data_IF_525473454927
#
_entry.id   IF_525473454927
#
_cell.length_a   1.000
_cell.length_b   1.000
_cell.length_c   1.000
_cell.angle_alpha   90.00
_cell.angle_beta   90.00
_cell.angle_gamma   90.00
#
_symmetry.space_group_name_H-M   'P 1'
#
loop_
_entity.id
_entity.type
_entity.pdbx_description
1 polymer ?
#
# COMPACT_ATOMS: atom_id res chain seq x y z
N UNK A 1 9.29 -28.20 8.84
CA UNK A 1 9.35 -26.83 8.67
C UNK A 1 9.43 -26.81 10.01
N UNK A 2 9.54 -26.51 10.97
CA UNK A 2 9.21 -25.51 12.45
C UNK A 2 8.54 -24.11 12.17
N UNK A 3 7.56 -23.72 12.93
CA UNK A 3 6.45 -22.58 12.64
C UNK A 3 6.94 -21.94 12.18
N UNK A 4 8.28 -21.23 13.67
CA UNK A 4 9.15 -20.14 12.58
C UNK A 4 10.04 -20.23 11.62
N UNK A 5 10.13 -21.44 11.31
CA UNK A 5 10.55 -21.56 9.68
C UNK A 5 9.59 -21.08 8.34
N UNK A 6 8.77 -21.54 9.13
CA UNK A 6 7.29 -21.48 7.80
C UNK A 6 6.98 -19.91 8.00
N UNK A 7 7.43 -19.46 9.17
CA UNK A 7 6.83 -17.85 8.78
C UNK A 7 7.50 -17.06 8.69
N UNK A 8 8.58 -17.42 8.62
CA UNK A 8 10.23 -16.81 8.10
C UNK A 8 10.10 -17.11 6.57
N UNK A 9 9.43 -18.09 5.84
CA UNK A 9 9.08 -18.27 4.25
C UNK A 9 8.42 -17.63 3.80
N UNK A 10 7.19 -17.70 4.41
CA UNK A 10 5.87 -16.38 3.89
C UNK A 10 6.46 -15.15 4.09
N UNK A 11 7.21 -15.12 5.53
CA UNK A 11 7.26 -12.99 4.78
C UNK A 11 8.59 -12.82 3.44
N UNK A 12 9.52 -13.62 3.35
CA UNK A 12 9.94 -13.82 1.96
C UNK A 12 9.16 -13.98 0.93
N UNK A 13 8.02 -14.35 0.82
CA UNK A 13 7.10 -15.10 -0.45
C UNK A 13 6.79 -13.34 -0.23
N UNK A 14 6.06 -12.87 0.92
CA UNK A 14 5.19 -11.81 0.87
C UNK A 14 6.03 -10.42 0.19
N UNK A 15 7.91 -10.35 0.81
CA UNK A 15 8.51 -9.44 0.17
C UNK A 15 8.47 -9.10 -1.55
N UNK A 16 8.74 -10.32 -1.86
CA UNK A 16 9.17 -10.24 -3.30
C UNK A 16 7.91 -10.15 -4.21
N UNK A 17 6.53 -10.40 -3.25
CA UNK A 17 5.00 -9.81 -4.22
C UNK A 17 4.69 -8.21 -4.18
N UNK A 18 4.91 -8.04 -2.58
CA UNK A 18 4.68 -6.70 -2.51
C UNK A 18 5.80 -5.69 -3.00
N UNK A 19 7.36 -5.86 -3.60
CA UNK A 19 8.79 -5.26 -3.90
C UNK A 19 7.88 -4.77 -6.01
N UNK A 20 7.06 -6.54 -5.77
CA UNK A 20 6.63 -6.14 -7.57
C UNK A 20 5.17 -5.20 -7.65
N UNK A 21 4.71 -5.51 -6.94
CA UNK A 21 3.17 -4.61 -6.36
C UNK A 21 3.90 -3.22 -6.32
N UNK A 22 4.72 -2.48 -5.62
CA UNK A 22 5.19 -1.34 -5.67
C UNK A 22 5.83 -1.04 -6.78
N UNK A 23 6.52 -1.56 -7.75
CA UNK A 23 6.91 -1.08 -8.95
C UNK A 23 5.99 -1.30 -9.29
N UNK A 24 4.95 -1.61 -9.82
CA UNK A 24 3.25 -1.66 -10.48
C UNK A 24 2.74 -0.42 -10.25
N UNK A 25 2.59 0.15 -9.09
CA UNK A 25 2.22 1.31 -8.46
C UNK A 25 2.46 2.77 -9.12
N UNK A 26 3.79 2.49 -8.65
CA UNK A 26 5.22 3.65 -9.05
C UNK A 26 5.05 4.06 -10.26
N UNK A 27 4.71 2.40 -11.44
CA UNK A 27 4.79 2.85 -12.73
C UNK A 27 3.42 3.58 -12.88
N UNK A 28 2.24 3.02 -12.88
CA UNK A 28 1.14 3.80 -13.21
C UNK A 28 0.87 4.92 -12.50
N UNK A 29 1.89 5.39 -11.25
CA UNK A 29 1.50 6.47 -10.75
C UNK A 29 2.32 7.70 -11.80
N UNK A 30 3.08 7.04 -12.34
CA UNK A 30 3.92 8.21 -13.25
C UNK A 30 3.56 8.32 -14.14
N UNK A 31 2.75 7.20 -14.53
CA UNK A 31 2.26 7.93 -16.22
C UNK A 31 0.74 8.68 -15.45
N UNK A 32 0.28 8.56 -14.64
CA UNK A 32 -0.88 9.23 -14.25
C UNK A 32 -0.30 10.92 -14.06
N UNK A 33 0.83 11.02 -13.20
CA UNK A 33 1.88 12.03 -13.36
C UNK A 33 2.03 13.28 -14.95
N UNK A 34 2.27 12.19 -15.95
CA UNK A 34 1.88 12.77 -16.80
C UNK A 34 0.86 13.89 -17.54
N UNK A 35 -0.52 13.56 -17.13
CA UNK A 35 -1.37 13.94 -17.64
C UNK A 35 -1.86 15.53 -16.45
N UNK A 36 -2.07 16.48 -16.88
CA UNK A 36 -3.14 17.43 -15.92
C UNK A 36 -4.20 16.86 -15.47
N UNK A 37 -4.25 16.12 -14.16
CA UNK A 37 -5.53 15.89 -13.39
C UNK A 37 -6.28 16.83 -12.74
N UNK A 38 -6.98 17.59 -13.28
CA UNK A 38 -8.00 18.26 -12.85
C UNK A 38 -9.52 17.84 -12.83
N UNK A 39 -10.15 19.08 -12.46
CA UNK A 39 -11.69 18.71 -12.95
C UNK A 39 -12.53 18.30 -14.14
N UNK A 40 -11.92 18.42 -15.06
CA UNK A 40 -12.02 18.59 -16.56
C UNK A 40 -11.46 16.84 -17.02
N UNK A 41 -10.70 16.85 -16.11
CA UNK A 41 -10.25 15.26 -16.61
C UNK A 41 -10.61 14.16 -16.22
N UNK A 42 -11.03 14.56 -14.87
CA UNK A 42 -11.93 13.74 -13.99
C UNK A 42 -13.58 13.27 -14.91
N UNK A 43 -13.95 15.05 -15.24
CA UNK A 43 -15.43 14.94 -16.03
C UNK A 43 -15.18 14.07 -17.48
N UNK A 44 -14.12 13.90 -17.62
CA UNK A 44 -14.00 13.39 -19.24
C UNK A 44 -13.47 11.96 -18.97
N UNK A 45 -13.52 11.05 -17.96
CA UNK A 45 -13.62 9.81 -17.49
C UNK A 45 -14.51 8.62 -18.46
N UNK A 46 -16.08 8.75 -17.99
CA UNK A 46 -16.80 8.33 -19.26
C UNK A 46 -17.20 8.19 -20.28
N UNK A 47 -15.94 9.08 -20.99
CA UNK A 47 -15.80 8.87 -22.60
C UNK A 47 -14.36 8.87 -23.13
N UNK A 48 -13.61 8.53 -21.76
CA UNK A 48 -11.98 8.35 -22.12
C UNK A 48 -11.96 6.97 -21.29
N UNK A 49 -11.96 5.73 -22.23
CA UNK A 49 -11.49 4.99 -21.78
C UNK A 49 -10.20 4.09 -20.74
N UNK A 50 -9.41 4.69 -21.90
CA UNK A 50 -7.62 4.62 -21.62
C UNK A 50 -7.62 5.43 -20.35
N UNK A 51 -8.23 6.64 -20.03
CA UNK A 51 -8.04 7.67 -18.35
C UNK A 51 -8.53 6.72 -17.83
N UNK A 52 -10.04 5.95 -17.72
CA UNK A 52 -10.60 5.11 -17.06
C UNK A 52 -10.15 4.12 -16.78
N UNK A 53 -9.35 3.24 -17.46
CA UNK A 53 -8.78 2.48 -17.19
C UNK A 53 -7.27 2.38 -16.26
N UNK A 54 -6.80 3.66 -17.10
CA UNK A 54 -5.65 3.83 -16.52
C UNK A 54 -5.74 4.11 -14.62
N UNK A 55 -6.68 5.28 -14.10
CA UNK A 55 -7.44 5.21 -12.90
C UNK A 55 -7.77 3.88 -12.16
N UNK A 56 -8.39 3.16 -12.81
CA UNK A 56 -8.80 1.98 -12.14
C UNK A 56 -7.64 0.97 -11.91
N UNK A 57 -7.05 1.03 -12.78
CA UNK A 57 -5.65 0.23 -12.74
C UNK A 57 -4.61 1.11 -11.24
N UNK A 58 -4.61 2.31 -11.46
CA UNK A 58 -4.15 2.91 -9.94
C UNK A 58 -4.28 2.50 -8.97
N UNK A 59 -5.95 2.62 -8.96
CA UNK A 59 -6.73 2.56 -7.38
C UNK A 59 -6.27 0.89 -6.95
N UNK A 60 -6.44 -0.23 -7.97
CA UNK A 60 -6.51 -0.84 -7.90
C UNK A 60 -5.50 -1.61 -7.22
N UNK A 61 -4.31 -1.45 -7.63
CA UNK A 61 -2.84 -1.52 -7.89
C UNK A 61 -2.00 -0.25 -6.24
N UNK A 62 -3.02 0.32 -5.95
CA UNK A 62 -2.56 1.05 -4.54
C UNK A 62 -3.22 0.62 -3.52
N UNK A 63 -4.62 -0.35 -3.38
CA UNK A 63 -4.97 -0.63 -2.24
C UNK A 63 -4.68 -2.34 -2.26
N UNK A 64 -4.16 -2.64 -3.57
CA UNK A 64 -3.18 -4.33 -3.35
C UNK A 64 -1.98 -3.88 -2.40
N UNK A 65 -1.38 -2.62 -2.40
CA UNK A 65 -0.07 -2.77 -2.00
C UNK A 65 -0.47 -2.97 -0.48
N UNK A 66 -1.05 -1.63 -0.59
CA UNK A 66 -1.19 -1.35 1.57
C UNK A 66 -2.40 -2.55 1.63
N UNK A 67 -2.73 -3.35 1.78
CA UNK A 67 -3.60 -4.44 1.94
C UNK A 67 -2.23 -5.94 2.00
N UNK A 68 -1.68 -6.01 1.38
CA UNK A 68 -0.50 -6.78 1.29
C UNK A 68 0.19 -6.51 2.45
N UNK A 69 0.48 -5.38 2.53
CA UNK A 69 1.74 -4.71 3.51
C UNK A 69 0.68 -5.27 4.64
N UNK A 70 -0.14 -4.48 5.08
CA UNK A 70 -0.93 -4.14 6.34
C UNK A 70 -1.72 -5.11 6.71
N UNK A 71 -2.05 -5.76 6.04
CA UNK A 71 -2.98 -7.19 6.85
C UNK A 71 -2.00 -8.76 6.01
N UNK A 72 -1.43 -8.86 5.57
CA UNK A 72 -0.76 -10.17 5.23
C UNK A 72 0.74 -9.70 5.65
N UNK A 73 1.73 -8.78 5.70
CA UNK A 73 3.05 -8.90 5.53
C UNK A 73 3.35 -8.43 7.14
N UNK A 74 2.90 -7.30 7.35
CA UNK A 74 2.79 -6.90 9.13
C UNK A 74 2.23 -8.27 9.55
N UNK A 75 1.27 -8.61 10.22
CA UNK A 75 1.28 -10.08 10.71
C UNK A 75 2.47 -10.97 10.39
N UNK A 76 2.86 -11.43 9.85
CA UNK A 76 3.65 -12.53 9.29
C UNK A 76 5.16 -12.16 9.71
N UNK A 77 5.89 -10.59 9.48
CA UNK A 77 6.79 -9.75 10.46
C UNK A 77 6.49 -10.21 12.09
N UNK A 78 5.67 -9.85 12.28
CA UNK A 78 5.57 -10.18 13.82
C UNK A 78 5.81 -11.49 14.55
N UNK A 79 4.90 -12.19 13.58
CA UNK A 79 5.06 -13.68 13.90
C UNK A 79 6.66 -13.92 13.90
N UNK A 80 7.18 -13.81 13.02
CA UNK A 80 8.71 -14.17 12.63
C UNK A 80 9.40 -13.13 13.75
N UNK A 81 9.09 -12.18 14.38
CA UNK A 81 9.98 -11.43 15.37
C UNK A 81 9.71 -11.78 16.84
N UNK A 82 8.51 -13.46 16.97
CA UNK A 82 8.23 -13.97 18.08
C UNK A 82 7.34 -12.93 18.34
N UNK A 83 6.10 -11.70 18.10
CA UNK A 83 5.83 -10.83 18.39
C UNK A 83 4.39 -11.49 18.55
N UNK A 84 3.52 -11.22 19.62
CA UNK A 84 1.91 -11.34 19.48
C UNK A 84 0.98 -10.42 18.34
N UNK A 85 0.55 -10.95 17.60
CA UNK A 85 -0.54 -10.75 16.70
C UNK A 85 -1.32 -10.13 17.44
N UNK A 86 -2.21 -8.90 17.43
CA UNK A 86 -2.90 -8.60 18.10
C UNK A 86 -4.51 -8.30 17.20
N UNK A 87 -4.95 -7.15 17.57
CA UNK A 87 -5.89 -6.11 16.57
C UNK A 87 -5.34 -5.72 15.66
N UNK A 88 -5.87 -4.46 14.41
CA UNK A 88 -5.05 -3.89 13.35
C UNK A 88 -4.49 -2.73 13.97
N UNK A 89 -4.90 -2.24 14.85
CA UNK A 89 -3.96 -1.15 15.64
C UNK A 89 -3.29 -1.74 16.42
N UNK A 90 -3.09 -2.06 17.36
CA UNK A 90 -2.20 -3.02 17.81
C UNK A 90 -0.99 -3.45 17.09
N UNK A 91 -0.96 -3.86 15.72
CA UNK A 91 -0.44 -4.43 15.22
C UNK A 91 -0.02 -3.25 14.51
N UNK A 92 -0.36 -1.90 13.95
CA UNK A 92 0.22 -1.09 13.34
C UNK A 92 1.29 -0.31 14.80
N UNK A 93 0.86 0.38 15.76
CA UNK A 93 1.05 0.25 17.03
C UNK A 93 2.64 -0.06 17.33
N UNK A 94 2.83 -1.16 17.01
CA UNK A 94 3.89 -2.39 16.79
C UNK A 94 4.97 -2.00 16.28
N UNK A 95 4.56 -2.07 14.78
CA UNK A 95 5.13 -1.87 13.64
C UNK A 95 6.12 -0.32 13.76
N UNK A 96 5.16 0.88 14.31
CA UNK A 96 6.16 1.48 14.05
C UNK A 96 6.82 2.28 15.50
N UNK A 97 6.35 1.65 16.27
CA UNK A 97 7.50 1.30 17.59
C UNK A 97 8.89 0.82 16.85
N UNK A 98 8.52 -0.09 15.79
CA UNK A 98 9.53 -1.25 15.21
C UNK A 98 10.42 0.19 14.10
N UNK A 99 9.63 0.85 13.80
CA UNK A 99 10.31 1.57 12.68
C UNK A 99 10.03 0.85 10.78
N UNK A 100 8.98 -0.40 11.57
CA UNK A 100 8.37 -0.57 9.80
C UNK A 100 7.45 0.14 9.27
N UNK A 101 7.02 1.04 9.82
CA UNK A 101 5.82 1.90 9.58
C UNK A 101 6.25 3.33 10.11
N UNK A 102 5.96 4.65 8.97
CA UNK A 102 6.15 5.89 9.71
C UNK A 102 5.40 6.24 11.03
N UNK A 103 4.14 6.21 10.77
CA UNK A 103 3.23 6.24 11.71
C UNK A 103 1.70 5.36 11.83
N UNK A 104 1.18 5.20 12.48
CA UNK A 104 0.18 4.20 12.87
C UNK A 104 -1.08 5.47 12.21
N UNK A 105 -0.97 6.93 12.53
CA UNK A 105 -2.42 7.95 12.19
C UNK A 105 -1.90 7.47 10.77
N UNK A 106 -0.75 8.06 10.13
CA UNK A 106 -0.75 7.74 8.74
C UNK A 106 -1.37 6.58 7.90
N UNK A 107 -0.52 5.70 8.56
CA UNK A 107 -1.37 4.39 8.19
C UNK A 107 -2.57 4.48 7.79
N UNK A 108 -3.44 5.05 9.10
CA UNK A 108 -5.21 4.92 9.15
C UNK A 108 -5.46 5.91 7.98
N UNK A 109 -4.76 6.73 7.95
CA UNK A 109 -5.45 7.87 6.27
C UNK A 109 -5.08 7.49 5.30
N UNK A 110 -3.67 6.47 5.25
CA UNK A 110 -3.89 6.23 3.98
C UNK A 110 -4.99 5.10 4.08
N UNK A 111 -5.47 4.20 4.51
CA UNK A 111 -6.27 3.14 4.32
C UNK A 111 -7.68 3.58 4.19
N UNK A 112 -8.25 5.02 5.20
CA UNK A 112 -8.98 5.69 4.45
C UNK A 112 -9.40 6.34 3.10
N UNK A 113 -8.13 6.52 2.76
CA UNK A 113 -7.99 7.58 1.42
C UNK A 113 -8.32 6.11 0.26
N UNK A 114 -7.62 5.19 0.79
CA UNK A 114 -7.91 3.94 -0.27
C UNK A 114 -9.14 3.83 -0.66
N UNK A 115 -10.16 3.65 0.76
CA UNK A 115 -11.23 3.63 0.93
C UNK A 115 -12.33 4.37 -0.51
N UNK A 116 -12.12 6.05 0.36
CA UNK A 116 -12.66 6.88 -1.05
C UNK A 116 -12.41 6.42 -2.18
N UNK A 117 -11.08 6.42 -2.85
CA UNK A 117 -10.56 5.99 -4.33
C UNK A 117 -11.51 4.37 -4.66
N UNK A 118 -11.91 3.80 -3.71
CA UNK A 118 -12.75 2.56 -3.89
C UNK A 118 -14.72 2.40 -3.91
N UNK A 119 -15.04 3.38 -2.69
CA UNK A 119 -16.30 3.67 -3.26
C UNK A 119 -16.93 4.83 -3.81
N UNK A 120 -15.96 5.40 -4.17
CA UNK A 120 -16.30 6.40 -4.76
C UNK A 120 -16.36 6.00 -6.28
N UNK A 121 -17.76 5.40 -7.03
CA UNK A 121 -18.85 5.49 -8.04
C UNK A 121 -19.46 6.61 -7.19
N UNK A 122 -18.81 7.57 -7.63
CA UNK A 122 -18.78 9.33 -7.82
C UNK A 122 -20.40 9.60 -7.34
N UNK A 123 -20.36 10.17 -6.36
CA UNK A 123 -21.31 11.50 -6.25
C UNK A 123 -20.86 12.90 -6.29
N UNK A 124 -19.54 12.97 -6.65
CA UNK A 124 -19.16 14.21 -7.66
C UNK A 124 -17.56 13.98 -7.93
N UNK A 125 -17.47 14.40 -8.98
CA UNK A 125 -15.75 15.01 -9.98
C UNK A 125 -15.30 15.35 -8.76
N UNK A 126 -15.40 16.43 -8.25
CA UNK A 126 -14.62 16.92 -7.41
C UNK A 126 -14.07 16.45 -6.23
N UNK A 127 -14.96 15.22 -5.32
CA UNK A 127 -14.37 14.43 -4.77
C UNK A 127 -13.53 13.49 -4.63
N UNK A 128 -13.37 12.68 -6.19
CA UNK A 128 -12.45 12.02 -6.72
C UNK A 128 -10.91 12.38 -6.71
N UNK A 129 -11.30 13.68 -8.05
CA UNK A 129 -10.26 14.89 -8.20
C UNK A 129 -9.33 14.55 -6.76
N UNK A 130 -10.06 15.34 -5.74
CA UNK A 130 -9.37 15.56 -4.12
C UNK A 130 -8.29 14.55 -3.91
N UNK A 131 -9.51 13.24 -4.35
CA UNK A 131 -8.75 11.99 -3.59
C UNK A 131 -7.29 11.21 -3.95
N UNK A 132 -7.97 11.47 -5.68
CA UNK A 132 -6.07 10.81 -6.61
C UNK A 132 -5.43 11.74 -6.76
N UNK A 133 -5.31 13.12 -6.36
CA UNK A 133 -4.13 14.10 -5.80
C UNK A 133 -3.62 13.31 -4.36
N UNK A 134 -4.12 13.71 -3.81
CA UNK A 134 -3.65 13.08 -2.60
C UNK A 134 -2.93 11.75 -2.46
N UNK A 135 -4.02 10.69 -3.21
CA UNK A 135 -3.19 9.22 -2.99
C UNK A 135 -2.13 9.10 -4.15
N UNK A 136 -1.55 10.20 -4.80
CA UNK A 136 -0.42 10.33 -5.60
C UNK A 136 0.65 10.68 -5.06
N UNK A 137 0.31 11.85 -4.22
CA UNK A 137 1.19 12.56 -3.17
C UNK A 137 2.12 10.82 -2.13
N UNK A 138 0.87 10.41 -1.50
CA UNK A 138 1.15 9.03 -0.84
C UNK A 138 1.65 7.82 -1.57
N UNK A 139 1.90 8.03 -2.82
CA UNK A 139 2.80 6.94 -3.63
C UNK A 139 3.92 6.35 -2.92
N UNK A 140 4.42 7.64 -2.74
CA UNK A 140 6.13 7.54 -2.24
C UNK A 140 6.24 6.74 -0.52
N UNK A 141 5.07 7.07 0.12
CA UNK A 141 5.11 6.58 1.37
C UNK A 141 4.94 5.37 1.14
N UNK A 142 4.01 4.52 0.91
CA UNK A 142 3.82 3.22 0.85
C UNK A 142 4.95 2.35 0.35
N UNK A 143 5.64 2.75 -0.96
CA UNK A 143 6.90 2.50 -1.57
C UNK A 143 7.89 2.10 -0.26
N UNK A 144 8.14 3.26 0.24
CA UNK A 144 9.03 3.42 1.52
C UNK A 144 8.38 2.49 2.27
N UNK A 145 7.54 2.51 2.70
CA UNK A 145 7.31 1.70 3.84
C UNK A 145 7.15 0.28 3.44
N UNK A 146 6.87 -0.33 2.26
CA UNK A 146 7.53 -1.63 2.06
C UNK A 146 8.94 -1.68 2.03
N UNK A 147 9.84 -0.99 1.94
CA UNK A 147 11.28 -0.52 1.54
C UNK A 147 11.97 -0.43 3.37
N UNK A 148 11.32 -0.48 4.17
CA UNK A 148 11.60 -0.19 5.34
C UNK A 148 10.98 -2.09 6.08
N UNK A 149 9.73 -2.34 5.54
CA UNK A 149 9.96 -3.76 5.49
C UNK A 149 10.76 -4.68 5.08
N UNK A 150 11.01 -4.30 4.08
CA UNK A 150 11.77 -5.31 3.45
C UNK A 150 13.26 -5.40 3.90
N UNK A 151 13.95 -4.10 4.18
CA UNK A 151 14.92 -3.81 4.54
C UNK A 151 15.03 -4.98 5.92
N UNK A 152 14.10 -4.37 6.96
CA UNK A 152 14.02 -4.90 8.23
C UNK A 152 13.65 -6.62 8.29
N UNK A 153 13.38 -7.07 7.66
CA UNK A 153 13.35 -8.62 7.43
C UNK A 153 14.79 -9.00 6.47
N UNK A 154 15.66 -8.77 6.16
CA UNK A 154 16.50 -9.13 5.89
C UNK A 154 17.30 -9.84 7.37
N UNK A 155 17.14 -9.19 8.27
CA UNK A 155 17.38 -9.57 9.70
C UNK A 155 17.30 -11.38 10.09
N UNK A 156 15.79 -11.50 9.66
CA UNK A 156 15.53 -12.80 9.96
C UNK A 156 16.31 -13.58 8.93
N UNK A 157 17.08 -13.34 7.83
CA UNK A 157 17.93 -14.32 6.85
C UNK A 157 19.36 -14.34 7.57
N UNK A 158 19.87 -13.76 8.59
CA UNK A 158 21.38 -13.52 8.91
C UNK A 158 21.43 -14.20 10.45
N UNK A 159 19.98 -14.49 10.82
CA UNK A 159 20.27 -15.63 12.46
C UNK A 159 20.02 -17.17 11.53
N UNK A 160 20.24 -17.47 10.33
CA UNK A 160 20.42 -19.08 9.96
C UNK A 160 21.80 -19.15 9.44
#
# INVERSE_FOLDING_TARGET
MTTQQNNQFIVTQLIRVTAKEARYLERTADRLRTFTIDLQWVESLDNNDEHSEMLDAFVSRYGRLQDTLGDKLLPAMLRSSLEKTGSQLDNLLRAEKFGWIESTQVWIELRELRNRLVHEYIESPSTLLSALQQALHCVNLLIETQSRMANYAKIFEQIQ
#
